data_IF_193556338696
#
_entry.id   IF_193556338696
#
_cell.length_a   1.000
_cell.length_b   1.000
_cell.length_c   1.000
_cell.angle_alpha   90.00
_cell.angle_beta   90.00
_cell.angle_gamma   90.00
#
_symmetry.space_group_name_H-M   'P 1'
#
loop_
_entity.id
_entity.type
_entity.pdbx_description
1 polymer ?
#
# COMPACT_ATOMS: atom_id res chain seq x y z
N UNK A 1 -37.16 -23.85 -49.69
CA UNK A 1 -35.82 -24.52 -48.49
C UNK A 1 -35.03 -23.42 -48.06
N UNK A 2 -34.92 -22.93 -46.95
CA UNK A 2 -34.32 -22.25 -45.91
C UNK A 2 -33.33 -21.49 -45.85
N UNK A 3 -33.14 -20.49 -45.98
CA UNK A 3 -31.64 -19.78 -45.49
C UNK A 3 -30.88 -20.76 -44.33
N UNK A 4 -29.50 -20.11 -44.35
CA UNK A 4 -28.65 -20.62 -43.57
C UNK A 4 -27.80 -19.24 -43.48
N UNK A 5 -27.63 -18.66 -42.34
CA UNK A 5 -26.62 -17.60 -41.83
C UNK A 5 -25.67 -18.14 -41.60
N UNK A 6 -24.61 -17.76 -42.03
CA UNK A 6 -23.08 -18.12 -41.31
C UNK A 6 -23.08 -17.18 -40.23
N UNK A 7 -22.84 -17.83 -39.43
CA UNK A 7 -22.90 -17.29 -37.57
C UNK A 7 -21.30 -16.75 -37.88
N UNK A 8 -21.13 -15.50 -37.93
CA UNK A 8 -19.73 -14.56 -37.94
C UNK A 8 -19.18 -15.43 -36.60
N UNK A 9 -17.87 -15.13 -36.10
CA UNK A 9 -17.40 -15.77 -34.90
C UNK A 9 -17.45 -14.65 -34.28
N UNK A 10 -17.84 -14.80 -32.86
CA UNK A 10 -17.76 -13.76 -31.71
C UNK A 10 -16.46 -13.50 -31.90
N UNK A 11 -16.29 -12.11 -31.56
CA UNK A 11 -15.14 -10.91 -31.48
C UNK A 11 -14.79 -11.43 -30.11
N UNK A 12 -14.03 -12.02 -29.98
CA UNK A 12 -12.91 -12.50 -28.69
C UNK A 12 -12.21 -10.72 -28.37
N UNK A 13 -13.14 -9.70 -27.53
CA UNK A 13 -13.26 -8.96 -26.73
C UNK A 13 -11.77 -9.21 -26.38
N UNK A 14 -10.15 -8.37 -26.73
CA UNK A 14 -9.20 -8.97 -26.25
C UNK A 14 -9.20 -8.88 -24.37
N UNK A 15 -8.43 -9.52 -23.67
CA UNK A 15 -8.62 -9.73 -22.11
C UNK A 15 -7.79 -8.24 -22.18
N UNK A 16 -8.03 -7.65 -21.03
CA UNK A 16 -7.75 -5.95 -20.77
C UNK A 16 -6.13 -6.28 -20.39
N UNK A 17 -5.18 -5.71 -21.05
CA UNK A 17 -4.36 -5.76 -21.10
C UNK A 17 -3.88 -5.28 -19.25
N UNK A 18 -3.18 -5.59 -18.38
CA UNK A 18 -2.51 -4.96 -17.52
C UNK A 18 -1.88 -3.58 -17.63
N UNK A 19 -2.68 -3.16 -18.08
CA UNK A 19 -2.12 -1.05 -17.64
C UNK A 19 -2.64 -1.15 -16.66
N UNK A 20 -0.89 -1.24 -15.66
CA UNK A 20 -0.54 -1.20 -14.96
C UNK A 20 -1.09 -0.10 -14.20
N UNK A 21 -2.51 0.09 -13.58
CA UNK A 21 -3.00 0.72 -12.58
C UNK A 21 -2.18 1.81 -11.87
N UNK A 22 -1.87 2.75 -12.24
CA UNK A 22 -0.83 3.72 -11.24
C UNK A 22 -1.74 3.76 -10.16
N UNK A 23 -2.39 2.77 -9.50
CA UNK A 23 -2.60 3.33 -8.10
C UNK A 23 -1.44 3.68 -7.57
N UNK A 24 -1.54 4.79 -6.96
CA UNK A 24 -0.80 5.62 -6.22
C UNK A 24 -0.32 4.83 -5.38
N UNK A 25 1.05 4.54 -5.25
CA UNK A 25 0.92 3.70 -4.05
C UNK A 25 0.89 4.33 -3.11
N UNK A 26 0.47 4.67 -1.92
CA UNK A 26 -0.03 5.42 -0.82
C UNK A 26 1.58 4.93 -0.12
N UNK A 27 2.65 5.84 -0.20
CA UNK A 27 3.63 5.33 0.40
C UNK A 27 4.20 5.97 1.88
N UNK A 28 3.60 6.89 1.97
CA UNK A 28 3.23 7.35 3.24
C UNK A 28 1.47 6.93 4.22
N UNK A 29 2.54 6.38 4.96
CA UNK A 29 1.83 5.51 6.06
C UNK A 29 2.05 6.54 7.49
N UNK A 30 1.50 6.54 8.43
CA UNK A 30 0.78 6.85 10.13
C UNK A 30 1.51 5.52 10.78
N UNK A 31 2.33 5.47 11.66
CA UNK A 31 2.94 5.19 12.48
C UNK A 31 2.08 5.12 13.61
N UNK A 32 1.49 4.00 14.27
CA UNK A 32 1.08 4.13 15.82
C UNK A 32 1.95 4.36 16.81
N UNK A 33 2.13 5.11 17.76
CA UNK A 33 2.38 4.75 18.92
C UNK A 33 2.80 3.32 19.56
N UNK A 34 4.05 3.17 19.87
CA UNK A 34 4.35 1.83 20.09
C UNK A 34 4.89 1.56 21.80
N UNK A 35 5.07 0.66 22.90
CA UNK A 35 5.80 0.55 23.78
C UNK A 35 7.37 1.07 23.63
N UNK A 36 8.11 1.09 22.68
CA UNK A 36 9.03 1.67 22.43
C UNK A 36 9.36 2.83 21.78
N UNK A 37 8.35 3.69 21.64
CA UNK A 37 7.49 5.31 21.47
C UNK A 37 6.98 5.33 21.96
N UNK A 38 6.86 5.62 23.06
CA UNK A 38 5.98 5.97 24.32
C UNK A 38 5.64 7.63 23.71
N UNK A 39 6.26 8.28 23.64
CA UNK A 39 5.85 10.20 23.77
C UNK A 39 5.52 10.20 22.03
N UNK A 40 4.11 10.15 22.13
CA UNK A 40 3.57 11.24 20.94
C UNK A 40 2.53 10.82 19.61
N UNK A 41 1.93 11.40 19.06
CA UNK A 41 0.77 11.15 18.29
C UNK A 41 1.43 10.48 16.61
N UNK A 42 0.25 10.24 16.21
CA UNK A 42 1.45 9.09 15.13
C UNK A 42 2.16 10.03 14.03
N UNK A 43 2.97 8.93 13.84
CA UNK A 43 4.60 9.40 13.45
C UNK A 43 4.14 9.36 11.49
N UNK A 44 4.11 10.31 10.66
CA UNK A 44 4.30 10.20 8.99
C UNK A 44 5.77 9.71 9.42
N UNK A 45 5.25 8.77 8.35
CA UNK A 45 6.52 7.62 7.92
C UNK A 45 6.37 6.99 6.11
N UNK A 46 7.34 6.57 5.25
CA UNK A 46 7.78 6.52 4.02
C UNK A 46 8.13 4.69 4.31
N UNK A 47 7.09 4.51 3.76
CA UNK A 47 7.25 3.08 3.09
C UNK A 47 8.15 2.55 2.23
N UNK A 48 9.21 1.88 2.26
CA UNK A 48 10.00 1.27 1.68
C UNK A 48 10.25 0.07 1.01
N UNK A 49 9.91 -1.05 1.62
CA UNK A 49 8.99 -2.11 1.61
C UNK A 49 9.01 -3.00 2.55
N UNK A 50 8.24 -4.17 1.97
CA UNK A 50 7.64 -5.19 3.07
C UNK A 50 8.61 -6.43 3.09
N UNK A 51 7.87 -6.97 4.10
CA UNK A 51 9.16 -8.35 4.55
C UNK A 51 7.51 -9.38 5.05
N UNK A 52 7.85 -10.61 4.64
CA UNK A 52 6.76 -11.42 5.46
C UNK A 52 7.94 -11.73 6.66
N UNK A 53 7.34 -11.93 7.86
CA UNK A 53 7.95 -12.82 8.80
C UNK A 53 7.31 -14.14 9.58
N UNK A 54 7.45 -14.39 10.67
CA UNK A 54 7.21 -15.61 11.32
C UNK A 54 5.52 -15.43 12.03
N UNK A 55 5.51 -14.03 12.37
CA UNK A 55 4.63 -13.05 13.45
C UNK A 55 3.97 -12.13 12.29
N UNK A 56 4.45 -11.98 11.23
CA UNK A 56 3.47 -11.45 10.16
C UNK A 56 4.11 -10.70 9.35
N UNK A 57 3.38 -9.91 8.25
CA UNK A 57 4.13 -8.65 7.48
C UNK A 57 4.43 -7.96 8.36
N UNK A 58 5.58 -7.01 7.98
CA UNK A 58 6.75 -5.96 8.00
C UNK A 58 7.03 -5.20 7.65
N UNK A 59 7.19 -3.66 7.34
CA UNK A 59 7.54 -2.81 6.15
C UNK A 59 9.05 -2.06 7.11
N UNK A 60 9.73 -1.79 6.19
CA UNK A 60 10.90 -0.73 6.38
C UNK A 60 10.53 0.46 6.45
N UNK A 61 9.91 1.48 6.90
CA UNK A 61 9.93 2.45 7.06
C UNK A 61 10.38 3.70 7.36
N UNK A 62 11.05 4.74 6.94
CA UNK A 62 11.81 5.23 7.50
C UNK A 62 11.13 6.91 7.71
N UNK A 63 11.18 7.32 9.02
CA UNK A 63 10.35 8.42 9.91
C UNK A 63 11.45 9.89 10.11
N UNK A 64 10.65 10.80 10.54
CA UNK A 64 11.69 12.11 10.99
C UNK A 64 10.83 12.51 12.23
N UNK A 65 12.03 11.95 13.46
CA UNK A 65 11.49 12.38 14.82
C UNK A 65 11.64 13.43 15.08
N UNK A 66 10.65 13.74 15.87
CA UNK A 66 10.55 15.47 16.76
C UNK A 66 12.02 16.48 17.19
N UNK A 67 13.31 15.09 17.54
CA UNK A 67 14.59 16.32 17.23
C UNK A 67 14.84 15.85 15.52
N UNK A 68 14.78 16.07 15.10
CA UNK A 68 14.98 16.28 13.40
C UNK A 68 15.76 15.12 12.99
N UNK A 69 15.79 13.91 13.96
CA UNK A 69 16.58 12.61 13.14
C UNK A 69 15.38 12.14 12.46
N UNK A 70 16.36 11.59 11.05
CA UNK A 70 15.61 10.59 10.36
C UNK A 70 16.45 9.00 10.78
N UNK A 71 15.49 7.99 10.83
CA UNK A 71 15.32 6.68 11.13
C UNK A 71 14.70 5.93 10.58
N UNK A 72 15.52 4.69 10.21
CA UNK A 72 14.30 3.90 9.04
C UNK A 72 14.54 2.60 9.88
N UNK A 73 13.54 1.63 10.16
CA UNK A 73 13.19 0.87 11.21
C UNK A 73 12.47 0.02 10.34
N UNK A 74 12.73 -1.27 10.82
CA UNK A 74 11.63 -2.21 10.30
C UNK A 74 10.02 -2.25 11.40
N UNK A 75 8.33 -2.13 11.05
CA UNK A 75 7.93 -1.67 11.65
C UNK A 75 6.56 -2.90 10.97
N UNK A 76 5.71 -3.73 12.02
CA UNK A 76 4.82 -4.75 12.21
C UNK A 76 3.54 -4.12 11.19
N UNK A 77 3.24 -4.81 10.21
CA UNK A 77 2.08 -3.94 9.32
C UNK A 77 1.09 -3.68 10.34
N UNK A 78 0.28 -3.83 11.64
CA UNK A 78 -0.70 -3.87 12.67
C UNK A 78 -0.66 -2.33 13.10
N UNK A 79 0.67 -1.78 13.28
CA UNK A 79 1.27 -0.25 13.54
C UNK A 79 1.29 0.36 12.41
N UNK A 80 0.80 -0.13 10.99
CA UNK A 80 0.74 1.31 10.12
C UNK A 80 -0.50 1.51 9.88
N UNK A 81 -0.70 3.05 9.38
CA UNK A 81 -2.31 3.00 8.92
C UNK A 81 -1.48 3.97 7.29
N UNK A 82 -2.26 3.89 5.83
CA UNK A 82 -2.41 4.53 4.84
C UNK A 82 -2.53 5.85 5.58
N UNK A 83 -1.48 6.57 5.05
CA UNK A 83 -1.90 8.33 5.01
C UNK A 83 -2.80 8.68 3.21
N UNK A 84 -4.34 8.16 3.70
CA UNK A 84 -5.11 8.45 2.58
C UNK A 84 -5.96 9.57 3.38
N UNK A 85 -6.00 10.51 2.45
CA UNK A 85 -7.24 11.88 2.55
C UNK A 85 -6.47 12.54 4.45
N UNK A 86 -7.40 13.04 5.35
CA UNK A 86 -6.73 14.15 6.16
C UNK A 86 -6.24 13.17 7.26
N UNK A 87 -5.38 13.52 7.92
CA UNK A 87 -4.69 12.56 8.96
C UNK A 87 -5.31 12.67 10.24
N UNK A 88 -5.33 11.52 11.28
CA UNK A 88 -6.47 11.02 12.08
C UNK A 88 -6.70 12.15 13.19
N UNK A 89 -7.71 12.98 13.29
CA UNK A 89 -7.86 13.83 14.64
C UNK A 89 -7.97 13.66 15.83
#
# INVERSE_FOLDING_TARGET
MSAHPHHTPRSTAARPSPEASSVERARHVWVAPSARQVDLRPYPGLLVTWQRRDDGWWAYVVMLLPTGALVANWVPASLLRPARGPGPS
#
